data_IF_139795754709
#
_entry.id   IF_139795754709
#
_cell.length_a   1.000
_cell.length_b   1.000
_cell.length_c   1.000
_cell.angle_alpha   90.00
_cell.angle_beta   90.00
_cell.angle_gamma   90.00
#
_symmetry.space_group_name_H-M   'P 1'
#
loop_
_entity.id
_entity.type
_entity.pdbx_description
1 polymer ?
#
# COMPACT_ATOMS: atom_id res chain seq x y z
N UNK A 1 1.17 19.60 24.14
CA UNK A 1 2.14 18.75 23.99
C UNK A 1 2.77 19.36 22.41
N UNK A 2 3.94 19.87 22.29
CA UNK A 2 4.79 20.73 21.21
C UNK A 2 5.24 19.18 20.54
N UNK A 3 5.62 19.89 18.94
CA UNK A 3 6.76 18.90 18.40
C UNK A 3 8.08 18.16 19.31
N UNK A 4 8.37 19.32 20.44
CA UNK A 4 9.28 18.61 21.10
C UNK A 4 9.20 17.81 22.04
N UNK A 5 7.98 17.66 22.73
CA UNK A 5 7.36 17.09 23.84
C UNK A 5 7.02 15.54 22.93
N UNK A 6 6.77 15.79 21.79
CA UNK A 6 6.22 14.51 20.81
C UNK A 6 7.01 13.51 20.37
N UNK A 7 8.56 14.62 19.87
CA UNK A 7 9.81 13.98 19.77
C UNK A 7 10.19 12.62 21.60
N UNK A 8 10.05 13.32 22.70
CA UNK A 8 10.42 12.62 23.75
C UNK A 8 9.45 11.62 23.83
N UNK A 9 8.51 11.53 23.50
CA UNK A 9 7.42 10.69 23.91
C UNK A 9 7.22 9.91 22.76
N UNK A 10 7.91 9.85 22.07
CA UNK A 10 8.06 8.85 21.23
C UNK A 10 8.93 8.02 20.89
N UNK A 11 10.13 8.94 21.58
CA UNK A 11 11.54 8.15 21.88
C UNK A 11 11.36 7.04 23.32
N UNK A 12 10.28 7.76 24.24
CA UNK A 12 10.32 6.86 25.52
C UNK A 12 9.49 5.53 25.07
N UNK A 13 8.60 6.07 23.91
CA UNK A 13 7.56 4.74 23.30
C UNK A 13 8.11 4.06 22.69
N UNK A 14 9.17 3.90 22.31
CA UNK A 14 10.61 3.13 21.74
C UNK A 14 9.93 2.98 20.19
N UNK A 15 9.41 4.20 19.65
CA UNK A 15 9.25 4.38 18.32
C UNK A 15 10.22 4.43 17.66
N UNK A 16 10.65 3.57 16.10
CA UNK A 16 11.68 4.08 15.67
C UNK A 16 11.78 5.58 14.95
N UNK A 17 13.16 6.18 15.03
CA UNK A 17 13.01 7.46 14.74
C UNK A 17 12.86 7.64 13.09
N UNK A 18 12.86 6.60 12.04
CA UNK A 18 13.15 6.41 10.64
C UNK A 18 11.40 6.57 10.41
N UNK A 19 10.23 6.38 11.36
CA UNK A 19 8.65 6.40 10.55
C UNK A 19 8.10 7.84 10.91
N UNK A 20 8.60 8.57 11.56
CA UNK A 20 8.50 9.84 11.37
C UNK A 20 9.26 10.73 10.98
N UNK A 21 9.04 12.01 10.29
CA UNK A 21 9.09 13.18 10.41
C UNK A 21 8.88 14.43 10.50
N UNK A 22 9.84 15.18 12.07
CA UNK A 22 9.02 16.14 12.69
C UNK A 22 10.21 17.33 12.87
N UNK A 23 10.12 18.49 12.21
CA UNK A 23 11.07 19.18 12.68
C UNK A 23 11.67 19.38 14.02
N UNK A 24 12.60 19.78 13.76
CA UNK A 24 13.28 19.85 15.35
C UNK A 24 14.14 18.52 16.45
N UNK A 25 13.28 17.39 15.64
CA UNK A 25 13.08 16.36 15.79
C UNK A 25 14.75 15.07 15.28
N UNK A 26 15.64 14.69 15.97
CA UNK A 26 16.67 13.79 15.75
C UNK A 26 15.93 12.50 15.00
N UNK A 27 16.34 12.73 13.82
CA UNK A 27 16.04 11.10 13.02
C UNK A 27 17.36 10.73 13.19
N UNK A 28 16.86 8.54 12.96
CA UNK A 28 18.07 8.09 12.69
C UNK A 28 19.44 8.33 12.54
N UNK A 29 20.35 8.48 12.90
CA UNK A 29 21.85 8.84 12.62
C UNK A 29 22.14 7.78 12.00
N UNK A 30 22.30 7.96 10.35
CA UNK A 30 23.63 6.81 9.40
C UNK A 30 22.64 5.80 9.08
N UNK A 31 21.46 5.56 9.70
CA UNK A 31 20.55 4.75 8.79
C UNK A 31 19.81 4.77 7.45
N UNK A 32 19.28 3.63 6.60
CA UNK A 32 18.73 4.16 5.52
C UNK A 32 17.35 4.31 6.25
N UNK A 33 16.76 5.84 5.61
CA UNK A 33 15.15 6.66 5.52
C UNK A 33 14.57 5.49 5.20
N UNK A 34 13.50 4.79 5.72
CA UNK A 34 12.47 4.21 4.81
C UNK A 34 11.41 5.17 4.13
N UNK A 35 11.07 4.30 2.82
CA UNK A 35 10.27 4.97 2.11
C UNK A 35 9.02 5.68 2.83
N UNK A 36 8.42 4.70 3.36
CA UNK A 36 7.16 5.06 4.18
C UNK A 36 7.26 5.80 5.34
N UNK A 37 7.04 6.70 5.69
CA UNK A 37 6.89 7.61 7.29
C UNK A 37 5.83 8.47 7.61
N UNK A 38 5.18 8.57 8.48
CA UNK A 38 4.95 9.81 8.50
C UNK A 38 5.61 11.10 9.24
N UNK A 39 4.62 12.36 8.59
CA UNK A 39 5.35 13.56 9.29
C UNK A 39 4.11 14.92 9.61
N UNK A 40 4.94 15.60 10.38
CA UNK A 40 3.85 16.84 10.91
C UNK A 40 4.62 17.97 10.33
N UNK A 41 4.29 18.98 9.97
CA UNK A 41 4.45 19.73 9.09
C UNK A 41 3.48 21.29 9.71
N UNK A 42 4.17 22.57 9.38
CA UNK A 42 3.15 23.58 9.81
C UNK A 42 3.28 24.43 7.99
N UNK A 43 1.94 24.35 7.66
CA UNK A 43 1.82 25.20 6.50
C UNK A 43 0.06 26.30 6.73
N UNK A 44 0.89 27.35 6.40
CA UNK A 44 0.29 28.50 6.42
C UNK A 44 -0.96 28.69 8.11
N UNK A 45 0.29 28.59 8.87
CA UNK A 45 -0.71 28.53 9.88
C UNK A 45 -1.78 27.51 11.00
N UNK A 46 -1.26 26.38 9.34
CA UNK A 46 -2.54 25.22 10.26
C UNK A 46 -1.14 23.94 10.50
N UNK A 47 -1.76 23.09 10.94
CA UNK A 47 -0.54 21.67 11.43
C UNK A 47 -0.98 21.15 10.74
N UNK A 48 -0.18 19.94 9.61
CA UNK A 48 -0.63 18.86 8.66
C UNK A 48 -0.14 17.99 8.96
N UNK A 49 -0.39 16.72 9.82
CA UNK A 49 -0.20 15.17 9.78
C UNK A 49 -0.62 14.47 8.25
N UNK A 50 0.77 13.55 7.76
CA UNK A 50 0.87 12.91 6.66
C UNK A 50 1.59 12.11 6.58
N UNK A 51 1.27 11.49 5.30
CA UNK A 51 2.48 10.64 5.19
C UNK A 51 3.48 10.67 3.64
N UNK A 52 4.62 10.67 4.10
CA UNK A 52 5.28 10.10 3.25
C UNK A 52 5.60 8.58 2.72
N UNK A 53 5.38 8.78 1.01
CA UNK A 53 5.62 7.20 0.96
C UNK A 53 6.16 7.14 -0.52
N UNK A 54 6.73 6.32 -0.68
CA UNK A 54 7.97 6.13 -2.16
C UNK A 54 8.39 7.53 -2.83
N UNK A 55 8.40 8.71 -1.93
CA UNK A 55 9.09 9.84 -2.53
C UNK A 55 7.36 11.04 -2.55
N UNK A 56 6.38 10.47 -2.70
CA UNK A 56 5.55 10.92 -1.88
C UNK A 56 4.63 11.51 -1.02
N UNK A 57 4.24 12.98 -0.60
CA UNK A 57 3.82 13.09 0.30
C UNK A 57 2.34 13.37 0.16
N UNK A 58 1.61 12.89 1.21
CA UNK A 58 -0.14 12.86 0.84
C UNK A 58 -0.45 13.14 2.07
N UNK A 59 -1.18 14.70 2.60
CA UNK A 59 -1.96 14.83 3.63
C UNK A 59 -2.88 14.12 4.31
N UNK A 60 -3.10 13.10 5.10
CA UNK A 60 -4.00 12.65 6.37
C UNK A 60 -5.11 13.80 6.52
N UNK A 61 -4.32 14.98 7.34
CA UNK A 61 -5.60 15.54 8.28
C UNK A 61 -4.37 17.15 8.41
N UNK A 62 -5.50 18.07 8.30
CA UNK A 62 -5.54 19.00 8.96
C UNK A 62 -5.75 19.59 10.46
N UNK A 63 -5.39 20.33 11.32
CA UNK A 63 -5.56 20.83 12.56
C UNK A 63 -5.21 22.36 12.09
N UNK A 64 -5.87 23.09 13.63
CA UNK A 64 -5.66 24.77 13.74
C UNK A 64 -4.48 24.39 14.71
N UNK A 65 -4.10 23.63 15.83
CA UNK A 65 -3.53 23.43 16.84
C UNK A 65 -2.49 22.49 16.76
N UNK A 66 -1.20 22.74 17.18
CA UNK A 66 0.53 21.87 17.00
C UNK A 66 0.14 20.83 18.10
N UNK A 67 -0.54 21.03 18.98
CA UNK A 67 -0.90 19.94 19.97
C UNK A 67 -2.50 18.96 20.06
N UNK A 68 -3.06 19.58 18.85
CA UNK A 68 -3.87 18.45 18.33
C UNK A 68 -3.11 17.83 17.40
N UNK A 69 -2.41 18.03 16.34
CA UNK A 69 -1.89 17.47 15.35
C UNK A 69 -0.35 16.62 16.06
N UNK A 70 0.06 17.42 16.92
CA UNK A 70 1.11 16.06 18.00
C UNK A 70 0.67 14.84 18.25
N UNK A 71 -0.73 15.39 19.56
CA UNK A 71 -1.49 13.93 19.80
C UNK A 71 -1.77 12.98 19.17
N UNK A 72 -2.71 13.43 17.57
CA UNK A 72 -2.92 12.60 16.71
C UNK A 72 -2.02 11.42 16.04
N UNK A 73 -0.60 12.66 15.69
CA UNK A 73 0.21 11.87 15.45
C UNK A 73 0.82 10.39 16.34
N UNK A 74 0.93 11.07 17.53
CA UNK A 74 1.38 10.25 19.01
C UNK A 74 0.26 9.17 18.65
N UNK A 75 -0.81 8.93 18.79
CA UNK A 75 -1.46 8.14 18.61
C UNK A 75 -1.72 7.26 17.70
N UNK A 76 -1.21 7.44 16.42
CA UNK A 76 -1.45 6.58 15.42
C UNK A 76 0.21 6.09 15.08
N UNK A 77 1.18 6.49 15.57
CA UNK A 77 2.54 5.65 16.10
C UNK A 77 2.93 4.76 16.97
N UNK A 78 1.81 5.03 17.89
CA UNK A 78 2.04 4.28 19.06
C UNK A 78 0.77 3.37 18.64
N UNK A 79 -0.25 3.90 18.21
CA UNK A 79 -1.11 2.56 18.04
C UNK A 79 -0.74 1.50 16.94
N UNK A 80 0.20 0.88 17.34
CA UNK A 80 0.44 -0.55 16.36
C UNK A 80 0.24 -1.69 17.04
N UNK A 81 -1.18 -1.23 18.42
CA UNK A 81 -2.01 -2.41 18.94
C UNK A 81 -3.24 -2.57 18.38
N UNK A 82 -3.86 -1.93 17.12
CA UNK A 82 -5.03 -1.99 16.61
C UNK A 82 -4.92 -3.42 15.61
N UNK A 83 -4.89 -4.56 15.83
CA UNK A 83 -5.00 -5.75 14.74
C UNK A 83 -6.42 -4.87 14.20
N UNK A 84 -5.88 -5.43 13.16
CA UNK A 84 -7.52 -5.54 12.19
C UNK A 84 -8.26 -5.92 12.86
N UNK A 85 -9.46 -5.60 13.46
CA UNK A 85 -10.19 -6.09 13.91
C UNK A 85 -10.81 -7.57 13.51
N UNK A 86 -10.70 -8.43 14.51
CA UNK A 86 -10.59 -10.00 13.69
C UNK A 86 -12.13 -9.88 13.22
N UNK A 87 -12.26 -10.23 11.91
CA UNK A 87 -14.01 -10.52 11.33
C UNK A 87 -14.18 -10.91 12.56
N UNK A 88 -15.98 -10.57 12.82
CA UNK A 88 -16.83 -11.64 13.18
C UNK A 88 -17.13 -12.87 12.41
N UNK A 89 -17.41 -13.95 12.82
CA UNK A 89 -17.65 -15.26 12.18
C UNK A 89 -18.40 -14.99 11.17
N UNK A 90 -19.32 -14.21 11.18
CA UNK A 90 -19.90 -14.01 9.96
C UNK A 90 -19.56 -13.69 8.90
N UNK A 91 -18.83 -12.02 9.41
CA UNK A 91 -18.02 -11.82 8.19
C UNK A 91 -17.17 -12.73 7.57
N UNK A 92 -16.68 -13.61 8.50
CA UNK A 92 -15.45 -14.35 8.08
C UNK A 92 -16.19 -15.66 7.19
N UNK A 93 -17.69 -15.88 7.72
CA UNK A 93 -18.11 -16.89 6.56
C UNK A 93 -18.83 -16.65 5.58
N UNK A 94 -18.71 -15.06 5.18
CA UNK A 94 -19.49 -14.11 4.11
C UNK A 94 -18.10 -14.06 2.83
N UNK A 95 -16.90 -13.47 3.64
CA UNK A 95 -15.59 -13.54 3.18
C UNK A 95 -15.38 -14.52 2.73
N UNK A 96 -15.40 -16.20 3.03
CA UNK A 96 -14.80 -17.70 2.75
C UNK A 96 -15.79 -18.14 1.61
N UNK A 97 -17.06 -17.49 1.81
CA UNK A 97 -18.51 -18.10 0.12
C UNK A 97 -17.95 -17.28 -0.96
N UNK A 98 -18.08 -15.77 -0.16
CA UNK A 98 -17.49 -14.63 -1.82
C UNK A 98 -16.10 -15.42 -2.20
N UNK A 99 -15.55 -15.92 -1.64
CA UNK A 99 -13.72 -16.09 -2.09
C UNK A 99 -14.00 -17.26 -3.07
N UNK A 100 -14.79 -18.71 -2.41
CA UNK A 100 -15.52 -19.78 -2.95
C UNK A 100 -15.88 -19.88 -4.52
N UNK A 101 -16.71 -18.92 -4.07
CA UNK A 101 -17.79 -18.18 -5.89
C UNK A 101 -16.74 -17.91 -6.96
N UNK A 102 -15.70 -16.68 -6.36
CA UNK A 102 -14.75 -16.13 -7.45
C UNK A 102 -13.87 -17.50 -7.99
N UNK A 103 -13.20 -18.32 -6.49
CA UNK A 103 -12.31 -19.55 -7.22
C UNK A 103 -13.52 -20.30 -7.85
N UNK A 104 -14.09 -20.63 -7.79
CA UNK A 104 -15.08 -21.26 -8.72
C UNK A 104 -15.67 -20.98 -9.83
N UNK A 105 -15.71 -19.95 -10.48
CA UNK A 105 -15.68 -19.05 -11.51
C UNK A 105 -14.71 -19.40 -12.47
N UNK A 106 -13.38 -19.03 -11.68
CA UNK A 106 -12.43 -19.17 -12.17
C UNK A 106 -11.72 -20.35 -12.62
N UNK A 107 -12.06 -21.17 -12.28
CA UNK A 107 -11.98 -22.92 -12.54
C UNK A 107 -12.79 -23.10 -13.84
N UNK A 108 -14.22 -22.75 -13.91
CA UNK A 108 -15.22 -22.82 -15.22
C UNK A 108 -14.76 -22.25 -16.21
N UNK A 109 -13.73 -20.89 -16.10
CA UNK A 109 -13.62 -20.05 -17.18
C UNK A 109 -12.41 -21.19 -18.13
N UNK A 110 -11.27 -21.22 -17.30
CA UNK A 110 -10.21 -22.62 -17.13
C UNK A 110 -10.53 -23.48 -18.22
N UNK A 111 -11.25 -24.07 -17.60
CA UNK A 111 -11.59 -25.60 -18.21
C UNK A 111 -12.18 -25.10 -19.63
N UNK A 112 -13.02 -24.21 -20.01
CA UNK A 112 -13.85 -23.45 -21.05
C UNK A 112 -12.56 -23.30 -21.86
N UNK A 113 -11.29 -22.18 -21.72
CA UNK A 113 -10.37 -21.81 -22.24
C UNK A 113 -9.87 -22.86 -22.67
N UNK A 114 -9.47 -23.95 -22.01
CA UNK A 114 -9.03 -25.11 -22.12
C UNK A 114 -9.49 -25.99 -23.75
N UNK A 115 -11.01 -26.35 -23.41
CA UNK A 115 -11.61 -27.15 -24.51
C UNK A 115 -12.03 -26.19 -25.48
N UNK A 116 -11.67 -25.00 -25.56
CA UNK A 116 -11.74 -23.97 -26.88
C UNK A 116 -10.16 -24.34 -27.63
N UNK A 117 -9.16 -24.42 -26.79
CA UNK A 117 -7.86 -24.28 -27.10
C UNK A 117 -7.51 -25.64 -27.59
N UNK A 118 -8.50 -27.00 -27.11
CA UNK A 118 -8.02 -28.17 -27.57
C UNK A 118 -9.16 -28.26 -28.74
N UNK A 119 -10.02 -27.52 -29.33
CA UNK A 119 -10.76 -27.90 -29.97
C UNK A 119 -10.47 -26.75 -31.65
N UNK A 120 -9.47 -26.45 -30.85
CA UNK A 120 -8.89 -25.41 -32.73
C UNK A 120 -7.78 -26.32 -33.05
N UNK A 121 -7.84 -26.68 -34.10
CA UNK A 121 -6.25 -27.72 -34.85
C UNK A 121 -5.43 -27.16 -35.20
N UNK A 122 -4.00 -27.24 -34.97
CA UNK A 122 -2.88 -26.05 -35.34
C UNK A 122 -3.57 -25.54 -36.82
N UNK A 123 -3.42 -24.30 -36.36
CA UNK A 123 -3.50 -23.13 -37.82
C UNK A 123 -2.01 -23.68 -38.34
N UNK A 124 -2.34 -24.47 -39.31
CA UNK A 124 -1.24 -25.04 -40.54
C UNK A 124 -1.19 -23.45 -40.87
N UNK A 125 0.17 -22.83 -40.31
CA UNK A 125 0.49 -21.88 -41.40
C UNK A 125 1.63 -21.85 -42.74
N UNK A 126 0.38 -22.75 -43.48
CA UNK A 126 0.49 -22.71 -45.19
C UNK A 126 1.25 -21.72 -45.53
N UNK A 127 2.48 -21.25 -45.24
CA UNK A 127 3.80 -20.60 -45.99
C UNK A 127 3.65 -21.33 -47.21
N UNK A 128 2.88 -20.98 -48.20
CA UNK A 128 2.76 -20.90 -49.66
C UNK A 128 3.95 -19.96 -49.82
N UNK A 129 5.50 -20.78 -49.81
CA UNK A 129 6.57 -20.50 -50.56
C UNK A 129 6.56 -20.86 -51.91
N UNK A 130 5.93 -20.72 -52.64
CA UNK A 130 5.46 -21.07 -54.04
C UNK A 130 6.72 -20.60 -54.77
N UNK A 131 7.96 -21.29 -54.69
CA UNK A 131 9.59 -20.87 -55.55
C UNK A 131 9.02 -20.51 -56.53
N UNK A 132 9.86 -19.83 -57.23
CA UNK A 132 10.99 -19.31 -58.62
C UNK A 132 9.91 -19.59 -59.96
N UNK A 133 9.96 -18.73 -60.67
CA UNK A 133 10.84 -18.73 -62.11
C UNK A 133 11.96 -17.73 -62.37
N UNK A 134 12.93 -17.73 -63.11
CA UNK A 134 13.54 -16.77 -63.28
C UNK A 134 13.57 -16.24 -64.89
N UNK A 135 13.86 -15.33 -65.13
CA UNK A 135 14.30 -14.68 -66.70
C UNK A 135 13.04 -14.45 -67.56
N UNK A 136 13.40 -13.21 -67.82
CA UNK A 136 13.32 -12.20 -69.36
C UNK A 136 13.57 -11.04 -69.17
#
# INVERSE_FOLDING_TARGET
MDRHQLCEALSAAGVPAGLYEIADCPGSPGGPRPEDRLYLEEQAGEWVVGVQQRGMRTVLERFPDEDRACRSLYAELTDRSSPPSPLTPEETEELLHDSEGIRRRAREQLARALEIAAQQPPQRDTGQHARGDPGR
#
